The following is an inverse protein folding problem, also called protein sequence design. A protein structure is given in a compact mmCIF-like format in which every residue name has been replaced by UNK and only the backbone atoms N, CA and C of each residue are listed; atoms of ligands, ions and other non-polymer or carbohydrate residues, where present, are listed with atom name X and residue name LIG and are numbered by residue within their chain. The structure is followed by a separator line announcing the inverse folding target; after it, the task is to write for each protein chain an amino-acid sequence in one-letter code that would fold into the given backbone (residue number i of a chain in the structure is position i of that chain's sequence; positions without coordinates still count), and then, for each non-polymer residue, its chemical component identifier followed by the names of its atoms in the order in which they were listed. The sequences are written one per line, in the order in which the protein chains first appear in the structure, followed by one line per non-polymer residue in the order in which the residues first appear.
data_IF_725042515999
#
_entry.id   IF_725042515999
#
_cell.length_a   1.000
_cell.length_b   1.000
_cell.length_c   1.000
_cell.angle_alpha   90.00
_cell.angle_beta   90.00
_cell.angle_gamma   90.00
#
_symmetry.space_group_name_H-M   'P 1'
#
loop_
_entity.id
_entity.type
_entity.pdbx_description
1 polymer ?
#
# COMPACT_ATOMS: atom_id res chain seq x y z
N UNK A 1 14.29 0.49 2.43
CA UNK A 1 13.28 -0.70 2.07
C UNK A 1 11.41 0.68 1.85
N UNK A 2 11.21 0.52 1.15
CA UNK A 2 9.91 1.48 1.15
C UNK A 2 8.74 0.60 1.46
N UNK A 3 7.74 1.30 2.11
CA UNK A 3 6.13 0.86 2.45
C UNK A 3 5.75 1.78 2.29
N UNK A 4 4.00 1.58 1.38
CA UNK A 4 3.47 2.38 1.48
C UNK A 4 2.27 1.54 2.44
N UNK A 5 1.39 2.43 2.88
CA UNK A 5 0.36 2.42 4.50
C UNK A 5 -0.87 2.99 3.83
N UNK A 6 -1.91 1.83 3.50
CA UNK A 6 -3.71 2.41 3.18
C UNK A 6 -4.17 2.69 3.68
N UNK A 7 -4.82 3.63 3.97
CA UNK A 7 -6.17 4.05 5.53
C UNK A 7 -7.25 4.67 4.73
N UNK A 8 -8.36 4.18 4.99
CA UNK A 8 -9.85 4.19 4.46
C UNK A 8 -10.22 5.75 4.24
N UNK A 9 -9.50 7.06 5.08
CA UNK A 9 -9.97 7.90 5.22
C UNK A 9 -8.81 9.38 5.60
N UNK A 10 -9.21 10.20 5.17
CA UNK A 10 -8.23 11.57 4.88
C UNK A 10 -7.80 11.43 6.61
N UNK A 11 -8.93 11.78 7.77
CA UNK A 11 -8.77 11.89 8.73
C UNK A 11 -7.77 10.76 9.69
N UNK A 12 -7.52 9.50 9.19
CA UNK A 12 -6.51 8.94 9.18
C UNK A 12 -5.70 8.35 8.83
N UNK A 13 -5.73 9.26 7.79
CA UNK A 13 -4.24 9.30 6.89
C UNK A 13 -3.19 10.34 7.92
N UNK A 14 -4.05 11.36 8.23
CA UNK A 14 -3.24 12.74 8.93
C UNK A 14 -3.14 11.99 10.32
N UNK A 15 -4.07 11.38 10.89
CA UNK A 15 -3.86 10.73 12.25
C UNK A 15 -2.50 9.93 12.57
N UNK A 16 -2.92 9.05 11.82
CA UNK A 16 -1.82 7.81 11.63
C UNK A 16 -0.27 8.70 11.49
N UNK A 17 -0.16 9.60 10.44
CA UNK A 17 1.43 10.07 10.13
C UNK A 17 1.34 11.02 11.77
N UNK A 18 0.38 11.27 12.37
CA UNK A 18 1.21 12.31 13.21
C UNK A 18 1.54 11.19 14.68
N UNK A 19 0.94 10.09 14.89
CA UNK A 19 1.16 8.85 15.68
C UNK A 19 2.27 8.90 15.11
N UNK A 20 2.94 7.94 13.24
CA UNK A 20 4.00 7.28 13.19
C UNK A 20 5.71 8.50 14.06
N UNK A 21 5.08 10.11 13.51
CA UNK A 21 6.20 10.67 13.61
C UNK A 21 6.54 10.75 14.56
N UNK A 22 6.14 10.19 16.20
CA UNK A 22 6.47 9.88 17.36
C UNK A 22 7.52 9.23 17.49
N UNK A 23 7.89 8.37 16.53
CA UNK A 23 8.61 6.96 16.58
C UNK A 23 9.53 6.81 15.44
N UNK A 24 8.99 7.46 14.24
CA UNK A 24 9.93 7.44 13.08
C UNK A 24 9.99 8.67 12.24
N UNK A 25 11.44 9.01 12.20
CA UNK A 25 11.35 10.39 10.87
C UNK A 25 11.01 10.71 9.49
N UNK A 26 11.53 9.54 8.60
CA UNK A 26 10.90 9.40 7.60
C UNK A 26 9.99 9.08 6.83
N UNK A 27 8.85 9.13 7.84
CA UNK A 27 7.49 9.15 7.38
C UNK A 27 6.77 10.68 6.64
N UNK A 28 5.91 10.21 5.60
CA UNK A 28 5.49 11.10 5.26
C UNK A 28 3.55 10.45 4.74
N UNK A 29 2.73 11.52 4.34
CA UNK A 29 0.96 11.46 4.13
C UNK A 29 0.68 12.14 3.07
N UNK A 30 -0.33 11.35 1.90
CA UNK A 30 -0.70 12.53 1.07
C UNK A 30 -2.07 11.98 1.04
N UNK A 31 -2.73 12.42 0.26
CA UNK A 31 -4.01 12.22 -0.10
C UNK A 31 -4.44 13.62 -1.23
N UNK A 32 -5.89 13.67 -1.62
CA UNK A 32 -6.68 14.06 -2.47
C UNK A 32 -6.75 15.67 -2.05
N UNK A 33 -6.39 15.83 -0.62
CA UNK A 33 -6.25 17.64 -0.25
C UNK A 33 -5.69 17.90 -0.06
N UNK A 34 -4.26 17.21 -0.40
CA UNK A 34 -2.86 17.45 0.04
C UNK A 34 -2.12 18.40 -1.27
N UNK A 35 -1.80 19.75 -1.01
CA UNK A 35 -1.33 20.51 -1.98
C UNK A 35 0.07 20.23 -2.73
N UNK A 36 0.76 19.27 -2.03
CA UNK A 36 2.43 19.06 -2.22
C UNK A 36 2.08 17.70 -2.90
N UNK A 37 1.19 17.10 -3.21
CA UNK A 37 1.09 15.56 -3.35
C UNK A 37 2.17 15.38 -4.31
N UNK A 38 2.47 16.31 -5.46
CA UNK A 38 3.96 15.44 -6.10
C UNK A 38 5.57 15.90 -5.84
N UNK A 39 5.25 17.00 -4.99
CA UNK A 39 6.41 16.81 -4.39
C UNK A 39 6.73 15.46 -3.13
N UNK A 40 5.78 15.26 -2.76
CA UNK A 40 6.05 14.02 -1.45
C UNK A 40 6.42 12.93 -2.15
N UNK A 41 5.44 12.37 -3.56
CA UNK A 41 5.82 11.51 -4.19
C UNK A 41 7.32 11.23 -4.69
N UNK A 42 7.72 12.68 -5.66
CA UNK A 42 9.25 12.27 -6.09
C UNK A 42 10.13 12.59 -4.82
N UNK A 43 10.31 12.61 -3.44
CA UNK A 43 10.79 12.74 -2.54
C UNK A 43 10.78 10.87 -1.86
N UNK A 44 9.94 10.81 -1.76
CA UNK A 44 9.38 8.97 -1.56
C UNK A 44 10.07 8.17 -2.34
N UNK A 45 9.97 8.96 -4.10
CA UNK A 45 10.69 8.23 -4.99
C UNK A 45 12.15 7.81 -4.88
N UNK A 46 13.11 9.26 -4.90
CA UNK A 46 14.17 8.92 -4.65
C UNK A 46 14.83 8.87 -2.87
N UNK A 47 13.90 7.87 -2.40
CA UNK A 47 14.07 7.40 -1.09
C UNK A 47 14.94 7.82 0.26
N UNK A 48 13.98 9.81 -0.20
CA UNK A 48 14.00 10.57 1.30
C UNK A 48 12.96 10.13 2.04
N UNK A 49 11.90 9.30 2.30
CA UNK A 49 10.98 8.68 3.23
C UNK A 49 11.28 7.29 2.97
N UNK A 50 10.99 6.30 3.68
CA UNK A 50 10.79 4.85 3.94
C UNK A 50 9.06 4.77 3.72
N UNK A 51 8.21 5.07 4.43
CA UNK A 51 7.11 5.11 4.76
C UNK A 51 6.07 6.17 4.17
N UNK A 52 5.50 5.82 3.09
CA UNK A 52 3.95 6.69 2.86
C UNK A 52 2.53 6.24 3.12
N UNK A 53 1.97 7.11 3.93
CA UNK A 53 0.75 7.11 4.02
C UNK A 53 -0.36 7.05 3.18
N UNK A 54 -1.70 6.56 2.44
CA UNK A 54 -2.12 7.49 1.50
C UNK A 54 -3.52 6.77 1.48
N UNK A 55 -4.31 7.68 1.12
CA UNK A 55 -6.03 7.00 1.23
C UNK A 55 -6.01 6.35 -0.06
N UNK A 56 -5.62 6.61 -1.19
CA UNK A 56 -5.87 6.47 -2.34
C UNK A 56 -4.52 5.72 -3.27
N UNK A 57 -4.76 5.21 -4.19
CA UNK A 57 -3.70 4.56 -5.06
C UNK A 57 -3.12 5.69 -5.97
N UNK A 58 -2.02 6.20 -6.13
CA UNK A 58 -1.04 6.67 -6.83
C UNK A 58 -1.57 6.83 -8.00
N UNK A 59 -1.88 7.91 -8.71
CA UNK A 59 -2.08 7.76 -10.60
C UNK A 59 -1.52 6.96 -11.25
N UNK A 60 -2.03 6.62 -12.50
CA UNK A 60 -0.87 5.67 -12.94
C UNK A 60 0.48 6.39 -13.63
N UNK A 61 1.22 5.12 -13.98
CA UNK A 61 2.38 5.82 -13.92
C UNK A 61 3.45 6.40 -13.06
N UNK A 62 3.03 5.88 -11.79
CA UNK A 62 3.74 5.94 -10.51
C UNK A 62 4.17 4.75 -10.31
N UNK A 63 5.51 3.86 -10.44
CA UNK A 63 5.82 2.45 -10.33
C UNK A 63 7.56 2.73 -9.11
N UNK A 64 7.13 2.13 -7.73
CA UNK A 64 8.22 2.08 -6.81
C UNK A 64 8.93 0.41 -7.00
N UNK A 65 10.32 0.31 -7.22
CA UNK A 65 10.83 -0.56 -7.00
C UNK A 65 11.33 -1.26 -5.28
N UNK A 66 10.81 -2.25 -5.22
CA UNK A 66 11.19 -3.34 -3.72
C UNK A 66 9.83 -2.28 -2.78
N UNK A 67 8.56 -2.53 -3.68
CA UNK A 67 7.69 -1.84 -2.16
C UNK A 67 7.35 -2.60 -1.39
N UNK A 68 6.64 -2.52 -0.19
CA UNK A 68 5.87 -3.25 0.51
C UNK A 68 4.60 -2.54 0.96
N UNK A 69 3.68 -3.11 1.19
CA UNK A 69 2.06 -2.67 1.21
C UNK A 69 1.70 -3.19 2.47
N UNK A 70 1.40 -2.09 3.54
CA UNK A 70 -0.16 -2.54 4.87
C UNK A 70 -1.12 -1.77 4.10
N UNK A 71 -2.40 -2.43 4.90
CA UNK A 71 -3.41 -2.04 4.33
C UNK A 71 -4.22 -2.37 5.89
N UNK A 72 -4.24 -0.70 6.67
CA UNK A 72 -4.57 0.07 7.72
C UNK A 72 -6.56 -0.52 7.65
N UNK A 73 -6.92 -1.04 8.66
CA UNK A 73 -9.02 -0.81 8.79
C UNK A 73 -8.86 -1.57 7.74
N UNK A 74 -8.52 -2.76 7.37
CA UNK A 74 -8.49 -3.42 5.94
C UNK A 74 -10.49 -4.12 5.72
N UNK A 75 -10.91 -3.98 7.31
CA UNK A 75 -11.89 -4.97 6.99
C UNK A 75 -13.01 -3.61 6.94
N UNK A 76 -12.70 -2.53 6.33
CA UNK A 76 -13.79 -1.58 5.75
C UNK A 76 -14.23 -1.58 5.07
N UNK A 77 -15.29 -0.97 4.62
CA UNK A 77 -16.38 -1.12 4.14
C UNK A 77 -15.59 -0.64 2.70
N UNK A 78 -14.46 0.23 2.24
CA UNK A 78 -14.18 0.51 0.90
C UNK A 78 -13.42 0.22 0.43
N UNK A 79 -12.54 -1.08 1.12
CA UNK A 79 -11.53 -2.34 0.80
C UNK A 79 -12.54 -3.52 0.51
N UNK A 80 -13.20 -3.45 -0.70
CA UNK A 80 -13.34 -4.53 -1.44
C UNK A 80 -12.24 -5.42 -1.89
N UNK A 81 -12.68 -6.62 -2.16
CA UNK A 81 -11.69 -7.83 -2.95
C UNK A 81 -10.81 -7.05 -3.67
N UNK A 82 -11.61 -6.96 -4.81
CA UNK A 82 -10.90 -5.99 -5.68
C UNK A 82 -10.16 -4.89 -5.40
N UNK A 83 -10.09 -3.81 -4.70
CA UNK A 83 -9.39 -2.46 -3.93
C UNK A 83 -8.18 -3.49 -3.62
N UNK A 84 -8.29 -5.09 -2.76
CA UNK A 84 -7.59 -5.01 -2.15
C UNK A 84 -6.21 -5.73 -3.32
N UNK A 85 -6.64 -6.53 -3.99
CA UNK A 85 -6.06 -6.84 -4.73
C UNK A 85 -4.87 -6.16 -6.04
N UNK A 86 -5.61 -4.68 -6.13
CA UNK A 86 -5.35 -3.64 -7.01
C UNK A 86 -4.05 -2.65 -6.03
N UNK A 87 -4.20 -2.62 -4.96
CA UNK A 87 -3.14 -2.06 -3.72
C UNK A 87 -2.20 -3.50 -3.57
N UNK A 88 -2.34 -4.59 -3.69
CA UNK A 88 -1.45 -5.85 -3.48
C UNK A 88 -0.83 -5.82 -4.63
N UNK A 89 -0.87 -5.66 -5.86
CA UNK A 89 -0.82 -5.29 -7.22
C UNK A 89 0.73 -4.77 -7.55
N UNK A 90 0.97 -3.26 -6.67
CA UNK A 90 1.60 -2.64 -6.43
C UNK A 90 2.77 -3.71 -5.90
N UNK A 91 3.25 -4.35 -5.40
CA UNK A 91 4.25 -5.05 -4.65
C UNK A 91 4.65 -6.60 -5.61
N UNK A 92 6.38 -6.38 -6.02
CA UNK A 92 6.90 -7.08 -6.90
C UNK A 92 6.62 -6.75 -8.21
N UNK A 93 6.75 -5.83 -8.57
CA UNK A 93 6.23 -5.31 -10.08
C UNK A 93 7.41 -5.93 -11.07
N UNK A 94 9.08 -5.99 -10.59
CA UNK A 94 9.92 -5.79 -11.28
C UNK A 94 10.59 -6.63 -11.26
N UNK A 95 11.47 -7.12 -12.27
CA UNK A 95 11.89 -8.39 -12.72
C UNK A 95 13.27 -8.67 -11.10
N UNK A 96 14.02 -7.47 -11.12
CA UNK A 96 14.62 -7.14 -9.99
C UNK A 96 14.33 -7.74 -9.00
N UNK A 97 13.42 -7.55 -8.44
CA UNK A 97 12.25 -7.30 -7.05
C UNK A 97 11.27 -8.14 -7.36
N UNK A 98 11.17 -10.05 -7.44
CA UNK A 98 9.57 -10.41 -7.61
C UNK A 98 8.92 -10.35 -6.64
N UNK A 99 9.46 -10.61 -5.44
CA UNK A 99 8.91 -10.77 -3.41
C UNK A 99 9.08 -9.53 -3.21
N UNK A 100 7.50 -9.72 -2.73
CA UNK A 100 7.36 -8.64 -1.59
C UNK A 100 6.42 -8.96 -0.79
N UNK A 101 5.88 -8.16 0.25
CA UNK A 101 5.05 -8.92 1.60
C UNK A 101 3.64 -7.81 1.44
N UNK A 102 2.79 -8.21 1.80
CA UNK A 102 1.30 -7.46 1.49
C UNK A 102 0.55 -8.07 3.19
N UNK A 103 0.29 -7.02 4.05
CA UNK A 103 -0.35 -7.12 5.21
C UNK A 103 -1.64 -6.36 5.99
N UNK A 104 -2.57 -7.19 5.84
CA UNK A 104 -3.71 -6.43 6.19
C UNK A 104 -3.95 -6.46 7.68
N UNK A 105 -4.56 -5.39 7.92
CA UNK A 105 -4.33 -4.83 9.33
C UNK A 105 -5.69 -4.28 9.33
N UNK A 106 -6.87 -5.49 10.25
CA UNK A 106 -7.90 -4.95 10.88
C UNK A 106 -8.74 -5.64 12.25
N UNK A 107 -9.63 -4.94 12.52
CA UNK A 107 -10.36 -5.41 13.51
C UNK A 107 -10.54 -7.14 13.83
N UNK A 108 -11.21 -7.75 12.35
CA UNK A 108 -11.36 -8.79 12.07
C UNK A 108 -10.65 -9.40 10.73
N UNK A 109 -10.60 -10.15 10.39
CA UNK A 109 -10.31 -10.84 9.52
C UNK A 109 -11.83 -10.75 8.66
N UNK A 110 -11.83 -10.74 7.53
CA UNK A 110 -12.95 -10.12 6.51
C UNK A 110 -12.91 -11.10 5.51
N UNK A 111 -14.17 -11.56 4.73
CA UNK A 111 -14.98 -12.00 3.68
C UNK A 111 -13.92 -11.72 2.34
N UNK A 112 -13.71 -10.33 2.67
CA UNK A 112 -13.03 -9.31 1.13
C UNK A 112 -11.43 -9.72 1.56
N UNK A 113 -11.02 -9.75 2.60
CA UNK A 113 -9.81 -9.99 3.12
C UNK A 113 -9.18 -11.54 2.66
N UNK A 114 -10.02 -12.19 2.56
CA UNK A 114 -9.79 -13.75 2.65
C UNK A 114 -9.64 -14.24 0.79
N UNK A 115 -11.19 -13.44 0.26
CA UNK A 115 -11.05 -13.93 -1.29
C UNK A 115 -10.10 -13.04 -1.99
N UNK A 116 -8.97 -12.16 -1.57
CA UNK A 116 -8.19 -11.42 -2.01
C UNK A 116 -6.91 -12.31 -1.75
N UNK A 117 -6.42 -12.57 -0.59
CA UNK A 117 -5.94 -13.20 -0.59
C UNK A 117 -5.35 -14.65 -1.46
N UNK A 118 -6.31 -15.44 -1.17
CA UNK A 118 -7.02 -16.59 -1.98
C UNK A 118 -6.86 -16.58 -3.90
N UNK A 119 -7.25 -15.40 -3.94
CA UNK A 119 -7.18 -15.08 -5.61
C UNK A 119 -5.68 -14.54 -5.95
N UNK A 120 -5.01 -13.20 -5.27
CA UNK A 120 -3.72 -13.40 -5.29
C UNK A 120 -2.67 -15.06 -5.40
N UNK A 121 -2.79 -15.64 -4.29
CA UNK A 121 -1.78 -16.70 -4.33
C UNK A 121 -2.16 -17.59 -5.40
N UNK A 122 -3.57 -17.81 -5.62
CA UNK A 122 -3.62 -18.77 -7.59
C UNK A 122 -3.10 -18.06 -8.48
N UNK A 123 -3.50 -16.58 -8.38
CA UNK A 123 -2.63 -15.67 -9.49
C UNK A 123 -1.20 -16.15 -9.69
N UNK A 124 -0.50 -15.97 -8.62
CA UNK A 124 1.19 -16.27 -8.51
C UNK A 124 1.63 -17.79 -8.77
N UNK A 125 0.63 -18.77 -8.02
CA UNK A 125 0.78 -20.04 -8.59
C UNK A 125 0.86 -20.60 -10.51
N UNK A 126 -0.01 -19.83 -10.71
CA UNK A 126 -0.60 -19.82 -12.54
C UNK A 126 0.71 -19.49 -13.29
N UNK A 127 1.22 -18.00 -12.78
CA UNK A 127 2.41 -17.14 -13.45
C UNK A 127 3.26 -18.40 -12.79
N UNK A 128 3.91 -19.00 -11.95
CA UNK A 128 4.91 -20.10 -11.68
C UNK A 128 4.92 -21.00 -12.60
N UNK A 129 3.61 -21.61 -12.90
CA UNK A 129 3.30 -22.69 -13.85
C UNK A 129 3.46 -22.31 -15.37
N UNK A 130 3.56 -20.96 -15.35
CA UNK A 130 3.84 -20.69 -16.69
C UNK A 130 5.09 -21.11 -17.47
N UNK A 131 6.34 -21.10 -16.75
CA UNK A 131 7.19 -21.54 -17.10
C UNK A 131 8.17 -22.57 -16.08
#
# INVERSE_FOLDING_TARGET
MKVFVFVPTIDKCEKLHKFLLLFFHRVKCVHSKKKDKEKIISEFKKGEHDLLITTSLLERGVTFSNLQVVVMDSCNKIFQTKTLIQISGRVGRKKDHPIGEVIFIGKRKSKEMEKSVETIRRKNLDLQNMF
#
